data_IF_898835694407
#
_entry.id   IF_898835694407
#
_cell.length_a   1.000
_cell.length_b   1.000
_cell.length_c   1.000
_cell.angle_alpha   90.00
_cell.angle_beta   90.00
_cell.angle_gamma   90.00
#
_symmetry.space_group_name_H-M   'P 1'
#
loop_
_entity.id
_entity.type
_entity.pdbx_description
1 polymer ?
#
# COMPACT_ATOMS: atom_id res chain seq x y z
N UNK A 1 8.57 -7.72 4.33
CA UNK A 1 8.14 -6.42 4.87
C UNK A 1 8.77 -5.84 4.02
N UNK A 2 7.85 -5.05 2.77
CA UNK A 2 8.22 -4.66 1.77
C UNK A 2 9.45 -3.64 2.10
N UNK A 3 10.39 -2.91 1.75
CA UNK A 3 11.88 -2.32 2.02
C UNK A 3 10.61 -0.76 1.85
N UNK A 4 11.74 -0.31 3.06
CA UNK A 4 11.35 1.43 3.47
C UNK A 4 12.19 2.41 2.08
N UNK A 5 11.21 2.37 0.85
CA UNK A 5 11.18 2.89 -0.18
C UNK A 5 11.78 4.83 1.11
N UNK A 6 13.08 4.88 0.63
CA UNK A 6 13.36 6.25 1.05
C UNK A 6 12.04 7.18 0.67
N UNK A 7 11.43 8.04 2.13
CA UNK A 7 10.43 9.08 2.01
C UNK A 7 10.97 9.70 0.85
N UNK A 8 11.97 10.12 0.29
CA UNK A 8 12.44 10.88 -0.72
C UNK A 8 11.78 9.96 -2.04
N UNK A 9 12.16 8.96 -2.17
CA UNK A 9 11.99 8.50 -3.45
C UNK A 9 10.41 8.35 -3.71
N UNK A 10 9.85 7.81 -2.52
CA UNK A 10 8.36 7.78 -2.73
C UNK A 10 8.06 8.97 -3.21
N UNK A 11 7.79 10.12 -3.08
CA UNK A 11 7.15 11.82 -3.35
C UNK A 11 7.77 11.47 -4.48
N UNK A 12 8.99 11.67 -4.98
CA UNK A 12 9.15 11.78 -6.27
C UNK A 12 8.79 10.35 -7.53
N UNK A 13 8.75 9.71 -6.91
CA UNK A 13 7.54 8.29 -7.92
C UNK A 13 6.08 9.15 -7.84
N UNK A 14 5.52 9.58 -6.38
CA UNK A 14 4.34 10.16 -6.41
C UNK A 14 3.89 11.27 -7.54
N UNK A 15 5.58 12.16 -7.73
CA UNK A 15 5.20 13.50 -8.84
C UNK A 15 5.23 12.81 -9.91
N UNK A 16 5.89 11.98 -10.45
CA UNK A 16 6.15 11.36 -11.80
C UNK A 16 4.70 10.79 -12.18
N UNK A 17 4.03 9.82 -11.12
CA UNK A 17 2.89 9.74 -11.60
C UNK A 17 1.46 10.42 -11.86
N UNK A 18 1.84 11.65 -11.12
CA UNK A 18 0.99 12.86 -11.77
C UNK A 18 1.41 13.65 -12.47
N UNK A 19 2.26 13.94 -12.63
CA UNK A 19 2.59 15.12 -13.60
C UNK A 19 3.05 14.29 -14.79
N UNK A 20 4.05 13.68 -15.27
CA UNK A 20 4.49 12.53 -16.44
C UNK A 20 3.36 11.38 -16.83
N UNK A 21 2.78 10.63 -15.85
CA UNK A 21 2.15 9.55 -16.49
C UNK A 21 0.64 9.93 -16.42
N UNK A 22 0.30 10.95 -16.09
CA UNK A 22 -1.19 11.21 -15.97
C UNK A 22 -1.79 10.60 -14.74
N UNK A 23 -1.82 10.40 -13.78
CA UNK A 23 -2.51 8.69 -13.21
C UNK A 23 -3.76 9.88 -12.49
N UNK A 24 -4.93 9.32 -12.24
CA UNK A 24 -5.79 9.75 -11.93
C UNK A 24 -5.79 9.87 -10.15
N UNK A 25 -5.32 8.72 -9.65
CA UNK A 25 -5.31 8.34 -8.65
C UNK A 25 -3.70 7.54 -8.00
N UNK A 26 -3.48 8.37 -7.02
CA UNK A 26 -1.99 7.51 -6.34
C UNK A 26 -2.06 7.64 -5.31
N UNK A 27 -1.89 6.11 -4.59
CA UNK A 27 -1.82 5.75 -3.01
C UNK A 27 -0.75 5.21 -2.67
N UNK A 28 -0.21 5.32 -0.91
CA UNK A 28 0.52 4.96 -0.60
C UNK A 28 0.29 4.30 0.94
N UNK A 29 0.81 2.25 1.02
CA UNK A 29 0.36 1.81 2.14
C UNK A 29 1.60 2.04 3.19
N UNK A 30 1.80 2.35 4.50
CA UNK A 30 2.98 2.96 4.98
C UNK A 30 2.06 1.96 6.65
N UNK A 31 3.15 1.95 7.26
CA UNK A 31 2.98 1.61 8.73
C UNK A 31 2.94 3.11 9.82
N UNK A 32 3.53 4.33 9.16
CA UNK A 32 3.35 5.38 9.51
C UNK A 32 3.84 5.98 10.01
N UNK A 33 5.48 5.20 10.36
CA UNK A 33 6.57 5.44 11.49
C UNK A 33 7.33 6.42 10.63
N UNK A 34 7.66 7.08 9.81
CA UNK A 34 8.36 8.05 9.01
C UNK A 34 7.77 8.95 8.35
N UNK A 35 6.55 9.17 8.54
CA UNK A 35 5.27 10.04 8.00
C UNK A 35 6.05 11.31 8.78
N UNK A 36 6.09 12.61 8.12
CA UNK A 36 6.71 13.98 8.88
C UNK A 36 5.63 14.66 8.13
N UNK A 37 5.30 16.28 8.85
CA UNK A 37 5.29 17.21 8.32
C UNK A 37 5.49 17.63 6.79
N UNK A 38 6.91 18.03 7.06
CA UNK A 38 7.57 18.68 5.93
C UNK A 38 7.68 17.74 4.75
N UNK A 39 7.40 16.15 5.10
CA UNK A 39 7.24 15.62 3.64
C UNK A 39 6.01 15.28 3.15
N UNK A 40 4.80 15.88 3.99
CA UNK A 40 3.54 15.93 3.94
C UNK A 40 3.60 17.41 2.80
N UNK A 41 4.14 18.82 3.43
CA UNK A 41 4.10 19.81 2.90
C UNK A 41 4.62 19.57 1.38
N UNK A 42 5.60 18.83 0.74
CA UNK A 42 6.92 18.71 -0.14
C UNK A 42 5.48 17.56 -1.37
N UNK A 43 5.16 16.98 -0.61
CA UNK A 43 4.24 15.80 -1.49
C UNK A 43 2.98 15.54 -1.06
N UNK A 44 2.51 16.02 -0.63
CA UNK A 44 1.13 15.75 -0.47
C UNK A 44 -0.08 15.94 -1.84
N UNK A 45 0.74 17.12 -2.46
CA UNK A 45 0.16 17.61 -3.54
C UNK A 45 -0.26 16.20 -4.70
N UNK A 46 0.68 15.46 -5.02
CA UNK A 46 0.81 14.47 -5.60
C UNK A 46 -0.15 12.92 -4.76
N UNK A 47 -0.13 13.13 -3.52
CA UNK A 47 -1.05 12.05 -2.75
C UNK A 47 -2.29 12.13 -2.96
N UNK A 48 -3.24 11.42 -3.32
CA UNK A 48 -4.42 11.02 -2.64
C UNK A 48 -4.97 10.41 -2.44
N UNK A 49 -4.22 9.31 -1.59
CA UNK A 49 -4.66 8.40 -0.35
C UNK A 49 -3.90 7.95 0.62
N UNK A 50 -3.61 7.82 1.62
CA UNK A 50 -2.63 7.34 2.58
C UNK A 50 -3.59 6.53 3.26
N UNK A 51 -3.03 5.08 3.12
CA UNK A 51 -3.29 4.03 3.63
C UNK A 51 -1.94 3.90 4.64
N UNK A 52 -2.83 3.79 6.41
CA UNK A 52 -1.85 2.88 7.23
C UNK A 52 -2.58 1.69 7.95
N UNK A 53 -1.59 0.87 7.96
CA UNK A 53 -1.11 -0.22 8.52
C UNK A 53 -1.69 -0.64 9.78
N UNK A 54 -2.03 -1.08 10.50
CA UNK A 54 -2.80 -1.02 12.16
C UNK A 54 -3.52 -2.66 12.20
N UNK A 55 -2.74 -3.21 13.35
CA UNK A 55 -3.63 -4.72 12.87
C UNK A 55 -4.29 -4.97 14.61
N UNK A 56 -3.78 -4.21 15.67
CA UNK A 56 -4.39 -4.46 16.86
C UNK A 56 -4.42 -3.19 17.78
N UNK A 57 -4.86 -2.68 18.98
CA UNK A 57 -5.19 -1.53 19.82
C UNK A 57 -4.25 -1.93 21.37
N UNK A 58 -3.65 -3.00 21.26
CA UNK A 58 -3.20 -4.05 22.73
C UNK A 58 -1.46 -3.86 22.04
N UNK A 59 -0.98 -3.44 23.15
CA UNK A 59 0.74 -3.44 23.31
C UNK A 59 1.07 -4.68 23.15
N UNK A 60 0.40 -5.51 23.98
CA UNK A 60 0.73 -7.16 23.54
C UNK A 60 0.98 -7.88 22.68
N UNK A 61 -0.37 -7.30 21.83
CA UNK A 61 -0.89 -8.23 20.38
C UNK A 61 0.39 -7.41 19.28
N UNK A 62 0.35 -6.45 19.38
CA UNK A 62 1.24 -5.36 18.73
C UNK A 62 2.68 -5.93 18.77
N UNK A 63 3.39 -6.16 20.07
CA UNK A 63 4.47 -6.88 20.16
C UNK A 63 4.47 -8.36 19.77
N UNK A 64 3.51 -8.72 19.77
CA UNK A 64 3.32 -10.26 19.26
C UNK A 64 3.92 -10.25 17.57
N UNK A 65 2.74 -9.47 17.21
CA UNK A 65 2.78 -9.91 15.96
C UNK A 65 4.19 -8.93 14.83
N UNK A 66 4.57 -8.65 15.82
CA UNK A 66 5.91 -7.92 15.39
C UNK A 66 5.76 -6.33 14.94
N UNK A 67 4.85 -5.78 14.97
CA UNK A 67 4.01 -4.73 15.03
C UNK A 67 4.83 -3.27 15.95
N UNK A 68 5.83 -3.81 17.20
CA UNK A 68 6.64 -2.84 17.80
C UNK A 68 7.94 -2.37 17.55
N UNK A 69 8.27 -1.33 18.17
CA UNK A 69 9.79 -0.27 17.60
C UNK A 69 10.87 -1.61 17.58
N UNK A 70 11.32 -1.77 16.72
CA UNK A 70 12.89 -2.56 16.93
C UNK A 70 13.94 -2.27 18.11
N UNK A 71 13.75 -3.48 18.78
CA UNK A 71 14.95 -3.00 20.27
C UNK A 71 14.14 -2.77 21.26
N UNK A 72 13.11 -2.45 20.94
CA UNK A 72 12.17 -2.08 21.88
C UNK A 72 11.70 -3.05 23.02
N UNK A 73 11.65 -2.54 24.79
CA UNK A 73 11.24 -3.92 25.45
C UNK A 73 9.46 -4.54 25.23
N UNK A 74 9.44 -5.55 25.88
CA UNK A 74 8.12 -5.88 25.47
C UNK A 74 7.26 -5.02 26.71
N UNK A 75 5.96 -4.77 26.10
CA UNK A 75 4.90 -4.13 26.96
C UNK A 75 5.05 -4.52 28.45
N UNK A 76 4.67 -3.99 29.23
CA UNK A 76 4.12 -4.34 30.88
C UNK A 76 2.69 -4.41 30.91
N UNK A 77 2.53 -5.60 31.63
CA UNK A 77 0.89 -5.66 32.16
C UNK A 77 0.35 -3.90 32.73
N UNK A 78 -0.78 -3.80 31.95
CA UNK A 78 -1.04 -2.66 32.22
C UNK A 78 -0.43 -1.38 31.88
N UNK A 79 0.20 -1.50 30.38
CA UNK A 79 0.72 -0.19 30.39
C UNK A 79 -0.48 -0.38 29.17
N UNK A 80 -1.06 1.12 29.17
CA UNK A 80 -1.84 1.08 28.55
C UNK A 80 -1.40 1.79 27.14
N UNK A 81 -2.57 1.80 25.61
CA UNK A 81 -2.06 2.20 24.60
C UNK A 81 -1.64 3.74 24.51
N UNK A 82 -0.50 4.04 25.33
CA UNK A 82 -0.11 5.19 25.09
C UNK A 82 0.21 5.76 23.50
N UNK A 83 0.61 6.87 23.20
CA UNK A 83 1.05 7.27 21.84
C UNK A 83 2.19 6.78 21.41
N UNK A 84 2.71 5.86 21.78
CA UNK A 84 3.87 5.13 21.91
C UNK A 84 3.42 3.94 20.67
N UNK A 85 4.40 4.12 19.49
CA UNK A 85 4.34 3.13 18.68
C UNK A 85 4.18 3.58 17.23
N UNK A 86 2.90 2.44 16.86
CA UNK A 86 2.01 1.77 15.62
C UNK A 86 0.69 3.30 15.96
N UNK A 87 0.38 3.28 17.08
CA UNK A 87 -1.25 3.81 17.19
C UNK A 87 -0.92 5.46 17.54
N UNK A 88 0.43 5.87 17.95
CA UNK A 88 1.15 7.42 17.50
C UNK A 88 1.07 7.32 16.25
N UNK A 89 1.84 7.11 15.34
CA UNK A 89 1.93 6.48 13.94
C UNK A 89 0.36 6.96 13.53
N UNK A 90 -0.64 6.05 13.63
CA UNK A 90 -1.93 6.13 12.85
C UNK A 90 -2.80 7.33 13.33
N UNK A 91 -2.50 7.73 14.43
CA UNK A 91 -2.92 9.24 15.03
C UNK A 91 -2.27 10.47 13.79
N UNK A 92 -1.05 10.57 14.26
CA UNK A 92 0.10 11.22 13.03
C UNK A 92 -0.66 11.35 11.89
N UNK A 93 -0.51 10.18 11.27
CA UNK A 93 -0.74 9.99 10.03
C UNK A 93 -2.29 10.63 9.35
N UNK A 94 -3.01 10.43 10.20
CA UNK A 94 -4.52 10.82 10.23
C UNK A 94 -4.93 12.54 10.57
N UNK A 95 -4.04 12.90 11.29
CA UNK A 95 -3.90 14.43 11.58
C UNK A 95 -3.20 15.00 10.19
N UNK A 96 -2.19 14.67 9.17
CA UNK A 96 -1.18 14.88 8.72
C UNK A 96 -2.57 15.00 7.65
N UNK A 97 -3.04 13.69 6.96
CA UNK A 97 -3.75 13.40 5.71
C UNK A 97 -5.27 14.59 5.69
N UNK A 98 -5.78 15.09 7.11
CA UNK A 98 -6.58 16.24 7.07
C UNK A 98 -6.15 17.41 6.97
N UNK A 99 -5.03 17.57 7.98
CA UNK A 99 -4.14 19.29 7.06
C UNK A 99 -4.21 19.32 5.84
N UNK A 100 -3.79 18.48 4.94
CA UNK A 100 -3.31 18.55 3.90
C UNK A 100 -4.17 18.14 2.64
N UNK A 101 -5.94 17.79 3.18
CA UNK A 101 -6.76 17.43 2.09
C UNK A 101 -6.00 15.99 1.37
N UNK A 102 -5.63 14.90 1.98
CA UNK A 102 -5.22 13.67 1.67
C UNK A 102 -6.20 12.72 2.07
N UNK A 103 -6.99 11.67 1.67
CA UNK A 103 -8.04 10.84 1.80
C UNK A 103 -6.86 9.44 2.95
N UNK A 104 -7.91 9.68 4.06
CA UNK A 104 -7.08 8.53 5.18
C UNK A 104 -7.85 7.39 4.93
N UNK A 105 -6.75 6.55 4.92
CA UNK A 105 -7.26 4.79 5.00
C UNK A 105 -6.65 4.11 6.36
N UNK A 106 -7.17 2.75 6.39
CA UNK A 106 -7.06 1.89 7.51
C UNK A 106 -7.03 0.29 6.71
N UNK A 107 -5.59 -0.18 7.03
CA UNK A 107 -5.59 -1.79 6.96
C UNK A 107 -5.59 -2.35 7.68
N UNK A 108 -6.03 -3.61 8.49
CA UNK A 108 -5.95 -4.44 9.20
C UNK A 108 -5.99 -5.85 9.07
N UNK A 109 -4.93 -6.42 9.56
CA UNK A 109 -4.98 -7.84 9.09
C UNK A 109 -5.58 -8.64 10.34
N UNK A 110 -6.79 -9.38 9.88
CA UNK A 110 -6.82 -10.25 10.96
C UNK A 110 -6.18 -11.75 11.57
N UNK A 111 -6.21 -11.82 12.30
CA UNK A 111 -4.92 -13.45 12.86
C UNK A 111 -5.73 -13.81 14.09
N UNK A 112 -5.49 -14.58 14.67
CA UNK A 112 -6.05 -15.81 16.09
C UNK A 112 -5.22 -14.40 17.12
N UNK A 113 -4.44 -13.77 17.05
CA UNK A 113 -3.91 -12.97 18.08
C UNK A 113 -5.15 -11.86 18.52
N UNK A 114 -5.56 -10.80 17.46
CA UNK A 114 -6.76 -9.84 17.32
C UNK A 114 -8.07 -10.04 17.08
N UNK A 115 -8.13 -11.05 16.44
CA UNK A 115 -9.81 -11.14 15.72
C UNK A 115 -11.16 -11.27 16.70
N UNK A 116 -10.35 -11.06 18.51
CA UNK A 116 -11.47 -10.76 19.30
C UNK A 116 -11.56 -9.31 19.80
N UNK A 117 -10.43 -8.53 19.61
CA UNK A 117 -10.10 -6.70 19.78
C UNK A 117 -11.37 -6.06 18.69
N UNK A 118 -11.64 -4.88 19.25
CA UNK A 118 -12.43 -4.14 18.48
C UNK A 118 -11.66 -2.66 18.42
N UNK A 119 -11.16 -2.58 16.48
CA UNK A 119 -10.60 -1.33 16.37
C UNK A 119 -11.77 -0.15 15.76
N UNK A 120 -12.62 -0.73 16.05
CA UNK A 120 -14.03 0.12 15.53
C UNK A 120 -13.89 1.65 16.20
N UNK A 121 -13.54 1.75 17.62
CA UNK A 121 -12.99 3.21 17.98
C UNK A 121 -12.17 4.07 17.59
N UNK A 122 -11.05 3.27 17.17
CA UNK A 122 -9.86 4.39 16.58
C UNK A 122 -10.35 4.52 15.03
N UNK A 123 -10.75 3.72 14.65
CA UNK A 123 -11.80 3.98 13.18
C UNK A 123 -12.09 4.98 13.55
N UNK A 124 -13.17 5.67 13.87
CA UNK A 124 -14.13 6.49 14.61
C UNK A 124 -13.23 7.81 14.66
N UNK A 125 -12.16 7.61 15.60
CA UNK A 125 -11.58 8.83 16.18
C UNK A 125 -10.44 9.53 15.11
N UNK A 126 -9.87 8.52 14.27
CA UNK A 126 -9.04 8.87 13.36
C UNK A 126 -9.98 9.82 11.79
N UNK A 127 -11.13 9.28 11.47
CA UNK A 127 -11.94 9.74 10.55
C UNK A 127 -11.35 9.22 9.44
N UNK A 128 -11.24 7.83 9.21
CA UNK A 128 -10.83 6.87 8.36
C UNK A 128 -11.65 6.81 7.16
N UNK A 129 -11.98 7.37 5.58
CA UNK A 129 -13.10 7.33 5.13
C UNK A 129 -12.83 5.94 4.34
N UNK A 130 -12.02 4.73 4.71
CA UNK A 130 -12.27 3.58 4.22
C UNK A 130 -11.25 2.58 5.02
N UNK A 131 -11.87 1.23 5.70
CA UNK A 131 -11.55 0.56 6.59
C UNK A 131 -11.42 -0.81 5.84
N UNK A 132 -10.35 -1.02 5.63
CA UNK A 132 -9.64 -2.60 4.65
C UNK A 132 -9.59 -3.35 5.72
N UNK A 133 -10.42 -4.91 5.24
CA UNK A 133 -10.29 -5.43 6.85
C UNK A 133 -9.62 -6.78 5.90
N UNK A 134 -8.61 -7.40 6.48
CA UNK A 134 -7.97 -8.61 5.74
C UNK A 134 -7.95 -9.74 6.07
N UNK A 135 -8.52 -10.98 5.95
CA UNK A 135 -7.81 -12.32 6.37
C UNK A 135 -7.00 -12.48 6.55
N UNK A 136 -6.07 -13.17 7.53
CA UNK A 136 -4.54 -13.77 7.06
C UNK A 136 -4.32 -14.54 6.37
N UNK A 137 -3.55 -14.72 5.38
CA UNK A 137 -3.58 -15.16 4.09
C UNK A 137 -2.22 -16.51 4.37
N UNK A 138 -2.36 -17.25 4.08
CA UNK A 138 -1.11 -18.27 4.06
C UNK A 138 -0.92 -18.50 2.61
N UNK A 139 0.90 -18.18 2.72
CA UNK A 139 1.34 -18.08 1.29
C UNK A 139 2.53 -18.98 0.97
N UNK A 140 1.92 -20.07 0.39
CA UNK A 140 3.00 -20.86 0.18
C UNK A 140 4.41 -20.78 -0.26
N UNK A 141 5.56 -21.09 0.34
CA UNK A 141 7.14 -20.65 0.33
C UNK A 141 7.18 -19.02 1.13
N UNK A 142 6.33 -18.62 1.09
CA UNK A 142 6.44 -17.09 1.72
C UNK A 142 6.61 -17.04 3.54
N UNK A 143 5.68 -17.62 3.67
CA UNK A 143 4.67 -17.83 5.17
C UNK A 143 4.50 -19.09 5.78
N UNK A 144 4.22 -20.12 5.24
CA UNK A 144 3.80 -21.26 5.62
C UNK A 144 5.13 -22.74 5.45
N UNK A 145 4.99 -23.50 6.26
CA UNK A 145 5.99 -24.09 6.66
C UNK A 145 7.37 -24.01 6.80
N UNK A 146 8.43 -25.31 6.42
CA UNK A 146 9.74 -24.98 7.23
C UNK A 146 10.45 -24.51 5.99
N UNK A 147 9.86 -23.91 4.55
CA UNK A 147 10.87 -23.44 3.70
C UNK A 147 9.91 -21.69 3.58
N UNK A 148 9.32 -21.26 5.10
CA UNK A 148 8.96 -19.94 5.14
C UNK A 148 10.02 -18.81 4.96
N UNK A 149 10.36 -18.18 3.79
CA UNK A 149 11.60 -17.29 3.63
C UNK A 149 11.61 -16.32 4.70
N UNK A 150 10.35 -15.95 5.36
CA UNK A 150 10.79 -15.05 6.48
C UNK A 150 10.93 -15.40 7.56
N UNK A 151 10.98 -16.65 8.13
CA UNK A 151 11.24 -17.50 9.34
C UNK A 151 10.32 -17.68 10.22
N UNK A 152 9.19 -16.89 9.93
CA UNK A 152 7.63 -16.72 10.61
C UNK A 152 6.86 -17.54 9.97
N UNK A 153 6.43 -19.20 10.37
CA UNK A 153 4.93 -19.60 10.22
C UNK A 153 3.69 -18.88 10.57
N UNK A 154 2.88 -18.84 9.48
CA UNK A 154 1.47 -17.82 9.73
C UNK A 154 0.61 -19.01 9.87
N UNK A 155 0.56 -20.23 10.08
CA UNK A 155 -0.35 -21.53 10.97
C UNK A 155 -0.93 -21.17 12.04
N UNK A 156 0.13 -20.64 13.09
CA UNK A 156 -0.31 -19.96 14.70
C UNK A 156 -1.63 -19.03 14.51
N UNK A 157 -1.72 -18.26 13.40
CA UNK A 157 -2.16 -16.59 13.15
C UNK A 157 -3.45 -16.91 12.46
N UNK A 158 -3.44 -18.12 11.78
CA UNK A 158 -4.76 -18.48 11.05
C UNK A 158 -5.73 -18.44 11.70
N UNK A 159 -6.98 -17.85 11.00
CA UNK A 159 -8.51 -18.24 11.45
C UNK A 159 -9.45 -18.24 10.44
N UNK A 160 -10.85 -18.81 11.17
CA UNK A 160 -11.51 -19.63 10.03
C UNK A 160 -12.51 -18.62 9.83
N UNK A 161 -12.94 -19.11 8.65
CA UNK A 161 -14.05 -17.90 7.46
C UNK A 161 -15.32 -17.62 8.60
N UNK A 162 -15.97 -18.42 9.70
CA UNK A 162 -16.71 -18.10 10.59
C UNK A 162 -15.99 -17.13 11.53
N UNK A 163 -14.78 -17.10 12.18
CA UNK A 163 -14.03 -16.00 13.04
C UNK A 163 -13.84 -14.81 12.45
N UNK A 164 -13.68 -14.73 11.23
CA UNK A 164 -13.60 -13.54 10.09
C UNK A 164 -14.68 -12.94 9.96
N UNK A 165 -15.60 -13.97 9.57
CA UNK A 165 -16.93 -12.73 9.44
C UNK A 165 -17.44 -12.41 10.54
N UNK A 166 -17.47 -13.00 11.79
CA UNK A 166 -17.83 -12.39 13.17
C UNK A 166 -17.28 -11.38 13.37
N UNK A 167 -15.72 -11.11 13.26
CA UNK A 167 -14.75 -9.88 13.35
C UNK A 167 -15.37 -8.83 12.06
N UNK A 168 -15.57 -9.12 11.33
CA UNK A 168 -16.18 -8.05 10.60
C UNK A 168 -17.50 -7.86 10.99
N UNK A 169 -18.23 -8.39 10.91
CA UNK A 169 -19.48 -8.09 11.74
C UNK A 169 -19.41 -6.90 12.69
N UNK A 170 -18.81 -7.31 14.26
CA UNK A 170 -18.76 -6.59 15.06
C UNK A 170 -18.19 -5.21 14.65
N UNK A 171 -17.38 -5.18 13.97
CA UNK A 171 -17.03 -3.96 12.98
C UNK A 171 -17.45 -2.84 12.53
N UNK A 172 -18.47 -3.31 11.95
CA UNK A 172 -19.34 -2.73 11.01
C UNK A 172 -20.42 -2.17 12.06
N UNK A 173 -20.76 -3.04 13.19
CA UNK A 173 -21.70 -2.74 14.82
C UNK A 173 -21.26 -1.39 15.18
N UNK A 174 -19.59 -1.42 14.90
CA UNK A 174 -19.24 -0.38 15.84
C UNK A 174 -18.94 0.79 15.29
N UNK A 175 -18.64 0.76 13.93
CA UNK A 175 -18.25 1.53 12.82
C UNK A 175 -19.45 3.21 12.87
N UNK A 176 -19.16 4.57 12.86
CA UNK A 176 -20.09 5.88 12.39
C UNK A 176 -20.69 5.23 11.16
N UNK A 177 -19.91 5.07 10.43
CA UNK A 177 -20.36 5.10 8.83
C UNK A 177 -19.81 3.21 8.35
N UNK A 178 -20.83 2.08 8.47
CA UNK A 178 -20.38 0.88 8.11
C UNK A 178 -19.41 0.46 6.29
N UNK A 179 -20.43 2.23 5.50
CA UNK A 179 -19.84 2.12 4.41
C UNK A 179 -18.64 1.90 3.65
N UNK A 180 -18.08 2.64 5.11
CA UNK A 180 -15.76 2.75 4.84
C UNK A 180 -15.36 1.09 5.11
N UNK A 181 -16.00 0.12 5.07
CA UNK A 181 -15.84 -1.45 5.74
C UNK A 181 -15.83 -2.08 4.19
N UNK A 182 -14.30 -2.30 3.87
CA UNK A 182 -13.96 -3.53 2.67
C UNK A 182 -13.89 -4.69 3.28
N UNK A 183 -14.59 -5.75 3.25
CA UNK A 183 -13.62 -7.18 3.46
C UNK A 183 -12.80 -7.29 2.67
N UNK A 184 -11.93 -8.55 3.06
CA UNK A 184 -11.19 -9.42 1.92
C UNK A 184 -10.99 -10.47 2.77
N UNK A 185 -11.33 -11.67 2.68
CA UNK A 185 -11.46 -12.90 3.01
C UNK A 185 -10.16 -13.61 1.57
N UNK A 186 -9.86 -14.59 2.21
CA UNK A 186 -8.39 -15.19 1.21
C UNK A 186 -9.57 -15.64 0.09
N UNK A 187 -10.61 -16.24 0.04
CA UNK A 187 -10.90 -16.67 -1.22
C UNK A 187 -11.17 -15.12 -1.82
N UNK A 188 -11.58 -14.16 -1.57
CA UNK A 188 -11.82 -12.83 -2.37
C UNK A 188 -9.84 -12.31 -2.86
N UNK A 189 -8.97 -12.43 -1.86
CA UNK A 189 -7.84 -12.39 -2.37
C UNK A 189 -7.15 -13.09 -3.18
N UNK A 190 -6.88 -14.10 -3.28
CA UNK A 190 -6.47 -15.36 -4.63
C UNK A 190 -6.94 -14.50 -5.46
N UNK A 191 -5.86 -14.82 -6.44
CA UNK A 191 -6.28 -14.45 -8.32
C UNK A 191 -6.80 -12.97 -7.99
N UNK A 192 -7.03 -12.25 -7.52
CA UNK A 192 -7.74 -10.45 -7.35
C UNK A 192 -6.84 -9.76 -7.56
N UNK A 193 -5.39 -10.11 -7.55
CA UNK A 193 -4.25 -8.45 -7.39
C UNK A 193 -3.59 -9.01 -8.90
N UNK A 194 -2.92 -8.17 -9.15
CA UNK A 194 -1.69 -7.62 -10.20
C UNK A 194 -0.29 -7.18 -9.40
N UNK A 195 -0.03 -8.32 -8.80
CA UNK A 195 1.50 -8.26 -8.09
C UNK A 195 2.64 -8.09 -9.40
N UNK A 196 3.72 -7.47 -8.98
CA UNK A 196 4.63 -7.41 -9.83
C UNK A 196 5.76 -7.20 -8.84
N UNK A 197 6.83 -8.59 -9.04
CA UNK A 197 8.05 -8.26 -8.42
C UNK A 197 9.07 -7.26 -8.32
N UNK A 198 10.31 -7.77 -8.07
CA UNK A 198 11.52 -6.51 -7.92
C UNK A 198 12.26 -7.02 -9.41
N UNK A 199 11.89 -7.76 -10.06
CA UNK A 199 12.42 -7.87 -11.57
C UNK A 199 11.25 -7.53 -12.93
N UNK A 200 10.11 -7.18 -12.29
CA UNK A 200 9.29 -6.61 -12.82
C UNK A 200 8.44 -7.69 -13.54
N UNK A 201 8.35 -9.06 -12.84
CA UNK A 201 7.45 -10.11 -13.44
C UNK A 201 6.03 -9.85 -12.70
N UNK A 202 4.90 -10.38 -13.60
CA UNK A 202 3.76 -10.79 -12.73
C UNK A 202 3.78 -12.30 -12.26
N UNK A 203 2.79 -12.03 -10.82
CA UNK A 203 2.66 -13.05 -9.72
C UNK A 203 1.29 -13.23 -9.91
N UNK A 204 1.39 -14.84 -10.19
CA UNK A 204 0.36 -15.45 -10.45
C UNK A 204 0.18 -16.25 -8.78
N UNK A 205 -0.85 -15.85 -7.67
CA UNK A 205 -1.11 -16.07 -6.83
C UNK A 205 -2.32 -17.43 -6.61
N UNK A 206 -2.97 -17.41 -8.17
CA UNK A 206 -4.12 -17.96 -7.77
C UNK A 206 -4.00 -20.01 -7.00
N UNK A 207 -2.55 -20.36 -7.04
CA UNK A 207 -2.49 -21.28 -6.76
C UNK A 207 -2.16 -21.51 -5.02
N UNK A 208 -2.41 -20.56 -4.06
CA UNK A 208 -1.55 -20.00 -3.15
C UNK A 208 -0.38 -19.93 -3.14
N UNK A 209 0.36 -20.06 -3.65
CA UNK A 209 1.91 -19.69 -3.86
C UNK A 209 2.19 -18.69 -4.85
N UNK A 210 3.11 -17.72 -5.19
CA UNK A 210 3.32 -16.45 -6.18
C UNK A 210 4.32 -17.30 -6.69
N UNK A 211 3.85 -17.45 -8.07
CA UNK A 211 4.42 -18.20 -9.60
C UNK A 211 4.88 -16.84 -10.39
N UNK A 212 6.26 -16.28 -10.20
CA UNK A 212 6.29 -15.29 -11.97
C UNK A 212 6.11 -15.94 -12.92
N UNK A 213 5.82 -14.97 -13.80
CA UNK A 213 6.03 -15.49 -14.99
C UNK A 213 6.96 -14.93 -15.56
N UNK A 214 7.79 -15.73 -17.04
CA UNK A 214 8.42 -15.59 -17.51
C UNK A 214 9.11 -14.39 -18.18
N UNK A 215 7.92 -13.68 -18.78
CA UNK A 215 8.37 -12.14 -19.17
C UNK A 215 7.97 -11.38 -18.03
N UNK A 216 8.93 -10.54 -18.17
CA UNK A 216 9.04 -9.04 -17.55
C UNK A 216 8.74 -7.91 -18.28
N UNK A 217 7.49 -6.89 -17.45
CA UNK A 217 6.98 -5.68 -18.10
C UNK A 217 8.60 -4.75 -18.58
N UNK A 218 10.15 -4.99 -17.97
CA UNK A 218 10.87 -4.14 -18.16
C UNK A 218 11.05 -4.19 -19.59
N UNK A 219 11.17 -5.21 -20.17
CA UNK A 219 11.48 -5.90 -21.68
C UNK A 219 10.05 -5.24 -22.56
N UNK A 220 11.17 -5.00 -23.72
CA UNK A 220 10.31 -4.38 -25.14
C UNK A 220 8.66 -5.56 -25.40
N UNK A 221 8.00 -4.95 -25.46
CA UNK A 221 6.62 -6.03 -25.50
C UNK A 221 6.12 -6.97 -24.23
N UNK A 222 7.33 -6.45 -23.28
CA UNK A 222 6.88 -7.26 -22.02
C UNK A 222 5.71 -7.14 -21.48
N UNK A 223 5.20 -6.58 -21.33
CA UNK A 223 3.72 -5.90 -20.37
C UNK A 223 2.46 -6.72 -21.05
N UNK A 224 1.96 -7.00 -22.71
CA UNK A 224 1.12 -8.22 -23.03
C UNK A 224 1.90 -9.45 -23.22
N UNK A 225 3.39 -9.47 -22.69
CA UNK A 225 3.28 -11.08 -22.93
C UNK A 225 3.35 -11.42 -21.94
N UNK A 226 4.15 -10.43 -20.63
CA UNK A 226 3.42 -11.51 -19.23
C UNK A 226 2.27 -10.98 -18.59
N UNK A 227 1.44 -10.28 -19.07
CA UNK A 227 -0.52 -10.36 -19.29
C UNK A 227 -0.74 -11.14 -19.61
N UNK A 228 -0.63 -11.77 -20.64
CA UNK A 228 -0.75 -13.13 -21.86
C UNK A 228 -0.41 -14.34 -20.92
N UNK A 229 0.84 -14.43 -20.35
CA UNK A 229 1.08 -15.53 -19.46
C UNK A 229 0.32 -15.54 -18.49
N UNK A 230 0.04 -14.60 -17.90
CA UNK A 230 -0.75 -14.63 -16.26
C UNK A 230 -1.68 -14.61 -16.73
N UNK A 231 -2.36 -14.66 -17.80
CA UNK A 231 -4.15 -14.97 -18.10
C UNK A 231 -4.16 -16.04 -18.47
N UNK A 232 -3.39 -16.79 -19.14
CA UNK A 232 -3.16 -18.34 -20.06
C UNK A 232 -3.05 -18.96 -18.74
N UNK A 233 -2.12 -18.68 -17.75
CA UNK A 233 -1.96 -19.23 -16.55
C UNK A 233 -3.25 -19.43 -15.84
N UNK A 234 -4.09 -19.09 -15.98
CA UNK A 234 -5.84 -18.03 -15.35
C UNK A 234 -7.07 -19.22 -15.82
N UNK A 235 -6.78 -20.56 -16.29
CA UNK A 235 -8.05 -21.45 -16.28
C UNK A 235 -8.28 -21.47 -14.55
N UNK A 236 -7.38 -20.59 -13.67
CA UNK A 236 -7.59 -20.77 -12.31
C UNK A 236 -6.78 -19.44 -11.44
N UNK A 237 -6.45 -18.73 -12.38
CA UNK A 237 -5.52 -17.94 -12.31
C UNK A 237 -6.03 -16.29 -11.65
N UNK A 238 -6.06 -15.36 -12.34
CA UNK A 238 -6.56 -13.82 -11.99
C UNK A 238 -7.88 -13.61 -12.55
N UNK A 239 -8.70 -13.02 -11.79
CA UNK A 239 -10.36 -12.99 -12.16
C UNK A 239 -10.38 -10.86 -12.11
N UNK A 240 -10.41 -10.95 -13.83
CA UNK A 240 -10.38 -9.29 -13.83
C UNK A 240 -11.87 -8.59 -13.49
N UNK A 241 -12.60 -9.49 -13.06
CA UNK A 241 -13.81 -8.70 -12.86
C UNK A 241 -13.75 -8.40 -11.11
N UNK A 242 -13.43 -9.58 -10.78
CA UNK A 242 -12.85 -9.22 -9.43
C UNK A 242 -11.92 -8.02 -8.96
N UNK A 243 -10.77 -8.05 -10.17
CA UNK A 243 -10.02 -6.90 -9.70
C UNK A 243 -10.74 -5.69 -9.91
N UNK A 244 -11.67 -6.04 -11.24
CA UNK A 244 -12.87 -4.43 -11.16
C UNK A 244 -13.27 -4.26 -9.86
N UNK A 245 -14.46 -5.02 -9.23
CA UNK A 245 -15.22 -5.01 -8.30
C UNK A 245 -14.37 -4.27 -6.97
N UNK A 246 -13.12 -4.45 -6.67
CA UNK A 246 -12.33 -4.51 -5.60
C UNK A 246 -11.87 -3.02 -5.61
N UNK A 247 -11.99 -2.12 -6.63
CA UNK A 247 -11.66 -1.23 -6.89
C UNK A 247 -10.30 -0.40 -7.89
N UNK A 248 -10.20 -1.17 -8.71
CA UNK A 248 -9.73 -0.67 -10.63
C UNK A 248 -10.45 0.67 -10.81
N UNK A 249 -11.74 0.72 -10.26
CA UNK A 249 -12.55 1.73 -10.56
C UNK A 249 -12.68 2.27 -9.19
N UNK A 250 -12.04 3.49 -8.75
CA UNK A 250 -12.58 4.62 -7.82
C UNK A 250 -13.54 4.71 -7.95
N UNK A 251 -15.13 4.47 -6.73
CA UNK A 251 -16.00 6.17 -7.09
C UNK A 251 -15.60 6.90 -6.61
N UNK A 252 -16.15 7.76 -7.52
CA UNK A 252 -16.07 9.35 -7.24
C UNK A 252 -15.62 9.94 -5.99
N UNK A 253 -16.41 9.58 -4.78
CA UNK A 253 -16.64 9.66 -3.24
C UNK A 253 -14.91 9.07 -3.07
N UNK A 254 -14.12 8.37 -3.45
CA UNK A 254 -12.56 8.65 -3.32
C UNK A 254 -11.82 8.97 -4.10
N UNK A 255 -12.12 9.83 -4.82
CA UNK A 255 -11.36 11.03 -5.43
C UNK A 255 -11.36 12.10 -4.99
N UNK A 256 -10.28 12.74 -4.57
CA UNK A 256 -9.70 13.78 -4.49
C UNK A 256 -10.69 14.52 -5.51
N UNK A 257 -12.08 15.46 -5.11
CA UNK A 257 -12.85 16.43 -6.09
C UNK A 257 -11.52 17.52 -6.20
N UNK A 258 -11.08 18.06 -7.09
CA UNK A 258 -10.58 18.84 -7.42
C UNK A 258 -10.71 20.10 -7.15
N UNK A 259 -11.06 20.60 -5.71
CA UNK A 259 -11.07 22.14 -5.82
C UNK A 259 -9.46 22.72 -6.17
N UNK A 260 -9.86 23.95 -7.13
CA UNK A 260 -8.77 24.48 -7.18
C UNK A 260 -8.00 24.75 -5.86
N UNK A 261 -6.73 24.47 -5.79
CA UNK A 261 -6.02 25.17 -4.25
C UNK A 261 -6.04 26.61 -5.09
N UNK A 262 -6.92 27.94 -3.87
CA UNK A 262 -6.67 28.96 -4.64
C UNK A 262 -4.95 29.12 -3.82
N UNK A 263 -4.25 29.68 -4.54
CA UNK A 263 -2.74 29.81 -4.23
C UNK A 263 -3.11 30.67 -3.33
N UNK A 264 -2.10 31.05 -2.13
CA UNK A 264 -2.26 31.51 -1.17
C UNK A 264 -1.56 33.43 -1.72
N UNK A 265 -2.50 34.10 -1.50
CA UNK A 265 -3.10 35.67 -1.88
C UNK A 265 -1.48 36.14 -1.20
N UNK A 266 -0.14 36.50 -2.23
CA UNK A 266 0.51 36.92 -1.71
C UNK A 266 2.15 37.12 -2.63
N UNK A 267 2.32 37.17 -3.84
CA UNK A 267 3.35 37.55 -4.06
C UNK A 267 3.12 38.55 -5.53
N UNK A 268 3.30 39.54 -5.74
CA UNK A 268 3.24 40.71 -6.61
C UNK A 268 4.02 40.01 -8.30
N UNK A 269 3.71 40.82 -9.37
CA UNK A 269 4.00 40.46 -9.97
C UNK A 269 5.60 40.76 -10.50
N UNK A 270 6.37 39.72 -11.11
CA UNK A 270 7.91 39.98 -11.53
C UNK A 270 8.15 38.99 -12.46
N UNK A 271 8.26 39.71 -13.76
CA UNK A 271 9.18 38.89 -14.80
C UNK A 271 8.15 38.43 -15.82
N UNK A 272 8.50 38.63 -16.78
CA UNK A 272 7.74 38.07 -18.21
C UNK A 272 7.94 36.60 -18.38
N UNK A 273 7.46 35.69 -19.39
CA UNK A 273 7.52 34.52 -19.86
C UNK A 273 9.22 34.68 -20.65
N UNK A 274 9.98 32.93 -19.97
CA UNK A 274 11.21 32.95 -20.83
C UNK A 274 10.91 32.50 -22.47
N UNK A 275 11.53 33.04 -23.40
CA UNK A 275 11.61 32.84 -24.82
C UNK A 275 11.59 30.92 -24.89
N UNK A 276 10.56 30.03 -25.50
CA UNK A 276 10.48 28.92 -26.23
C UNK A 276 11.91 28.72 -26.96
N UNK A 277 12.60 27.88 -26.08
CA UNK A 277 13.44 26.89 -26.97
C UNK A 277 13.46 25.68 -27.81
N UNK A 278 13.83 25.85 -28.88
CA UNK A 278 13.56 24.70 -29.48
C UNK A 278 13.95 23.27 -29.25
N UNK A 279 13.31 22.56 -29.70
CA UNK A 279 13.57 20.90 -29.31
C UNK A 279 14.99 20.53 -29.97
N UNK A 280 16.02 19.84 -29.62
CA UNK A 280 17.44 19.49 -29.44
C UNK A 280 17.03 18.07 -29.87
N UNK A 281 17.39 17.81 -31.27
CA UNK A 281 17.52 16.46 -31.95
C UNK A 281 19.05 15.97 -30.81
N UNK A 282 18.42 14.40 -31.13
CA UNK A 282 19.01 13.62 -30.23
C UNK A 282 20.27 13.28 -31.39
N UNK A 283 21.75 14.01 -30.67
CA UNK A 283 22.84 13.09 -31.58
C UNK A 283 23.34 11.83 -31.41
N UNK A 284 23.44 11.37 -32.20
CA UNK A 284 24.06 9.87 -32.85
C UNK A 284 25.53 9.94 -32.81
N UNK A 285 26.11 9.62 -32.41
CA UNK A 285 27.51 9.27 -32.15
C UNK A 285 27.81 7.87 -31.07
N UNK A 286 28.19 6.64 -31.55
CA UNK A 286 28.50 5.53 -31.17
C UNK A 286 30.02 5.63 -32.00
N UNK A 287 30.95 5.69 -31.07
CA UNK A 287 32.39 4.57 -32.11
C UNK A 287 33.35 4.06 -30.88
N UNK A 288 33.41 3.01 -30.81
CA UNK A 288 34.45 2.17 -30.16
C UNK A 288 34.76 2.27 -28.90
N UNK A 289 34.64 0.67 -28.79
CA UNK A 289 35.63 0.42 -27.62
C UNK A 289 37.14 -0.31 -27.63
N UNK A 290 38.13 -0.56 -26.81
CA UNK A 290 39.43 -0.83 -27.40
C UNK A 290 39.45 -2.27 -26.75
N UNK A 291 39.64 -3.67 -27.78
CA UNK A 291 39.93 -4.27 -27.52
C UNK A 291 40.90 -4.57 -26.55
N UNK A 292 41.02 -5.49 -25.24
CA UNK A 292 41.88 -6.02 -24.27
C UNK A 292 42.48 -7.16 -24.72
N UNK A 293 43.72 -6.93 -24.45
CA UNK A 293 45.30 -7.95 -25.09
C UNK A 293 45.30 -8.34 -23.91
N UNK A 294 45.51 -9.87 -23.96
CA UNK A 294 45.74 -11.00 -22.84
C UNK A 294 47.30 -10.79 -22.25
N UNK A 295 47.17 -10.82 -20.95
CA UNK A 295 48.55 -11.61 -20.27
C UNK A 295 48.17 -12.20 -18.93
#
# INVERSE_FOLDING_TARGET
MVGVLALPLAGELLRYSKQELAYESTSIISNGSRLTSQWFEAHSRHLDIMGVSVDSVEPATLFQLGRWPAGGRPPRAGEGPADIGQLGHVRRAAALCREHGVLFKLNTVVTALNVHEDLSPLVNETGAMRWKIFQVLPMGGENTGAAATRGHDVAPLLVTAAQFAEYVARARAGVSDPSIIEEEDNATMQASYILVDEFGRLLDTSTGTKTPTAASVLHAGGVEAAARELLASAGRGFHPEAYVRRGAHFPERWSRSRQPVEAPAGSGPAGGPPEAAAPRTPCADAAAAPAASTA
#
